data_IF_105779689925
#
_entry.id   IF_105779689925
#
_cell.length_a   1.000
_cell.length_b   1.000
_cell.length_c   1.000
_cell.angle_alpha   90.00
_cell.angle_beta   90.00
_cell.angle_gamma   90.00
#
_symmetry.space_group_name_H-M   'P 1'
#
loop_
_entity.id
_entity.type
_entity.pdbx_description
1 polymer ?
#
# COMPACT_ATOMS: atom_id res chain seq x y z
N UNK A 1 52.31 -12.57 29.29
CA UNK A 1 52.55 -12.63 28.47
C UNK A 1 51.92 -11.45 27.67
N UNK A 2 52.10 -10.40 27.20
CA UNK A 2 51.58 -9.55 26.21
C UNK A 2 50.86 -9.72 25.28
N UNK A 3 49.46 -9.51 25.27
CA UNK A 3 48.98 -9.65 23.89
C UNK A 3 49.34 -9.14 22.74
N UNK A 4 49.83 -9.68 21.56
CA UNK A 4 50.08 -9.60 20.62
C UNK A 4 49.42 -8.11 20.42
N UNK A 5 49.45 -6.63 19.74
CA UNK A 5 49.07 -5.06 19.65
C UNK A 5 48.58 -5.91 18.23
N UNK A 6 48.37 -6.59 17.51
CA UNK A 6 47.95 -6.95 15.87
C UNK A 6 46.89 -7.37 16.52
N UNK A 7 46.37 -8.46 17.29
CA UNK A 7 45.18 -9.25 17.54
C UNK A 7 44.08 -7.91 18.48
N UNK A 8 45.02 -6.92 19.13
CA UNK A 8 43.87 -5.88 19.76
C UNK A 8 42.95 -5.35 18.27
N UNK A 9 44.05 -4.89 17.81
CA UNK A 9 42.98 -3.98 16.20
C UNK A 9 42.62 -5.07 15.64
N UNK A 10 43.07 -6.06 15.35
CA UNK A 10 41.67 -6.99 14.76
C UNK A 10 40.53 -7.22 15.41
N UNK A 11 40.67 -7.44 16.56
CA UNK A 11 39.43 -7.24 17.84
C UNK A 11 38.31 -6.19 17.68
N UNK A 12 38.96 -5.03 17.83
CA UNK A 12 38.55 -3.47 17.60
C UNK A 12 37.75 -3.88 15.77
N UNK A 13 38.19 -3.91 15.45
CA UNK A 13 37.82 -4.41 13.72
C UNK A 13 36.68 -4.87 13.66
N UNK A 14 36.66 -6.26 14.07
CA UNK A 14 35.85 -6.95 14.22
C UNK A 14 34.42 -6.79 15.28
N UNK A 15 34.51 -6.32 16.43
CA UNK A 15 33.71 -5.13 17.26
C UNK A 15 33.09 -3.98 16.17
N UNK A 16 33.60 -3.48 15.64
CA UNK A 16 32.87 -2.23 14.64
C UNK A 16 31.85 -2.80 13.46
N UNK A 17 32.31 -3.73 12.77
CA UNK A 17 31.97 -4.08 11.97
C UNK A 17 31.01 -4.85 12.51
N UNK A 18 30.57 -5.70 13.61
CA UNK A 18 29.59 -6.30 14.14
C UNK A 18 28.40 -5.15 14.83
N UNK A 19 28.75 -4.33 15.42
CA UNK A 19 27.89 -3.14 15.55
C UNK A 19 27.38 -2.10 14.03
N UNK A 20 28.29 -2.19 13.20
CA UNK A 20 27.68 -1.76 11.73
C UNK A 20 26.34 -2.30 10.81
N UNK A 21 27.22 -4.05 11.42
CA UNK A 21 25.98 -5.25 10.98
C UNK A 21 24.63 -5.66 11.61
N UNK A 22 24.43 -4.77 12.76
CA UNK A 22 23.43 -4.86 13.72
C UNK A 22 23.11 -3.64 13.54
N UNK A 23 23.60 -2.44 13.35
CA UNK A 23 22.90 -1.13 13.11
C UNK A 23 22.18 -1.13 11.50
N UNK A 24 22.77 -1.87 10.76
CA UNK A 24 21.98 -2.05 9.16
C UNK A 24 20.75 -3.08 9.62
N UNK A 25 21.07 -4.02 10.05
CA UNK A 25 19.81 -5.09 10.45
C UNK A 25 18.61 -4.06 11.15
N UNK A 26 18.91 -3.40 12.42
CA UNK A 26 17.75 -2.72 12.64
C UNK A 26 17.07 -1.67 11.88
N UNK A 27 17.92 -0.66 11.39
CA UNK A 27 17.26 -0.11 10.05
C UNK A 27 16.46 -0.72 8.94
N UNK A 28 16.89 -1.64 8.68
CA UNK A 28 16.23 -2.65 7.59
C UNK A 28 14.80 -3.53 8.21
N UNK A 29 14.56 -3.32 9.58
CA UNK A 29 13.45 -4.18 10.76
C UNK A 29 12.68 -3.02 10.57
N UNK A 30 13.18 -1.79 10.92
CA UNK A 30 12.23 -0.52 10.98
C UNK A 30 11.66 -0.25 9.45
N UNK A 31 12.15 0.29 8.35
CA UNK A 31 12.40 0.72 6.91
C UNK A 31 11.07 -1.04 6.65
N UNK A 32 10.79 -2.48 7.01
CA UNK A 32 10.24 -3.31 6.62
C UNK A 32 8.72 -3.07 7.55
N UNK A 33 9.04 -2.85 8.81
CA UNK A 33 7.54 -2.15 9.58
C UNK A 33 6.99 -0.99 8.70
N UNK A 34 7.28 -0.01 8.64
CA UNK A 34 7.42 1.22 7.81
C UNK A 34 6.64 0.82 6.76
N UNK A 35 7.60 0.34 5.78
CA UNK A 35 6.74 -0.10 4.14
C UNK A 35 5.67 -0.96 4.28
N UNK A 36 5.69 -1.65 4.89
CA UNK A 36 4.33 -2.74 5.19
C UNK A 36 2.87 -2.17 6.06
N UNK A 37 3.20 -0.67 6.82
CA UNK A 37 2.44 0.07 7.16
C UNK A 37 1.75 0.85 6.39
N UNK A 38 2.72 1.43 5.00
CA UNK A 38 2.20 2.58 4.22
C UNK A 38 1.68 1.92 3.04
N UNK A 39 2.00 0.67 2.71
CA UNK A 39 1.11 -0.92 1.96
C UNK A 39 0.02 -0.56 1.88
N UNK A 40 -0.58 -0.82 3.84
CA UNK A 40 -1.78 -0.67 4.32
C UNK A 40 -2.60 -0.03 3.79
N UNK A 41 -1.93 1.28 4.16
CA UNK A 41 -2.47 2.87 4.60
C UNK A 41 -2.59 3.27 2.52
N UNK A 42 -1.87 3.04 1.56
CA UNK A 42 -1.63 3.33 0.60
C UNK A 42 -3.53 2.09 -0.17
N UNK A 43 -3.30 1.48 0.42
CA UNK A 43 -4.54 0.21 -0.11
C UNK A 43 -6.04 0.68 0.52
N UNK A 44 -5.94 1.14 1.58
CA UNK A 44 -7.34 1.77 1.91
C UNK A 44 -7.43 2.88 1.22
N UNK A 45 -6.24 4.09 0.81
CA UNK A 45 -6.55 5.45 0.43
C UNK A 45 -6.66 4.89 -1.26
N UNK A 46 -6.92 3.89 -1.68
CA UNK A 46 -6.75 3.64 -2.80
C UNK A 46 -8.57 2.89 -2.96
N UNK A 47 -8.75 2.39 -2.43
CA UNK A 47 -10.04 2.05 -1.81
C UNK A 47 -11.22 2.97 -1.59
N UNK A 48 -10.92 4.10 -0.91
CA UNK A 48 -11.63 5.30 -0.82
C UNK A 48 -11.70 6.14 -1.79
N UNK A 49 -10.53 6.50 -2.56
CA UNK A 49 -11.01 7.00 -3.52
C UNK A 49 -11.29 6.79 -5.00
N UNK A 50 -11.72 5.26 -4.67
CA UNK A 50 -12.24 4.71 -5.97
C UNK A 50 -13.90 4.67 -5.71
N UNK A 51 -14.40 4.61 -4.45
CA UNK A 51 -15.40 4.70 -3.80
C UNK A 51 -16.44 6.20 -3.40
N UNK A 52 -15.22 7.31 -3.04
CA UNK A 52 -15.75 8.56 -2.44
C UNK A 52 -14.33 9.53 -3.05
N UNK A 53 -14.16 9.70 -4.02
CA UNK A 53 -13.06 10.19 -4.60
C UNK A 53 -13.35 11.84 -4.06
N UNK A 54 -11.99 12.43 -3.57
CA UNK A 54 -12.09 14.06 -2.95
C UNK A 54 -13.34 14.14 -2.33
N UNK A 55 -13.57 12.68 -0.90
CA UNK A 55 -14.81 13.02 -0.52
C UNK A 55 -16.13 13.18 -0.66
N UNK A 56 -16.53 13.20 -2.22
CA UNK A 56 -17.82 13.40 -2.91
C UNK A 56 -18.09 12.00 -3.31
N UNK A 57 -19.42 11.91 -4.04
CA UNK A 57 -20.35 10.70 -4.49
C UNK A 57 -19.16 10.45 -6.30
N UNK A 58 -18.99 9.14 -6.40
CA UNK A 58 -18.43 8.89 -7.42
C UNK A 58 -18.81 8.93 -8.65
N UNK A 59 -20.13 8.93 -8.92
CA UNK A 59 -20.61 9.64 -9.94
C UNK A 59 -20.54 10.80 -10.90
N UNK A 60 -20.26 12.02 -9.67
CA UNK A 60 -20.14 13.24 -9.62
C UNK A 60 -18.82 13.20 -10.13
N UNK A 61 -18.02 12.23 -10.13
CA UNK A 61 -16.72 12.64 -10.14
C UNK A 61 -16.04 11.93 -11.15
N UNK A 62 -16.20 10.95 -11.38
CA UNK A 62 -15.78 9.68 -12.41
C UNK A 62 -16.07 9.02 -13.41
N UNK A 63 -15.49 9.55 -14.77
CA UNK A 63 -16.02 9.25 -15.84
C UNK A 63 -16.87 7.80 -16.22
N UNK A 64 -17.62 7.40 -16.84
CA UNK A 64 -18.07 5.88 -16.98
C UNK A 64 -16.45 5.32 -18.06
N UNK A 65 -15.99 5.81 -18.70
CA UNK A 65 -15.10 5.68 -19.80
C UNK A 65 -13.75 4.50 -18.94
N UNK A 66 -13.35 4.73 -17.94
CA UNK A 66 -12.25 3.71 -17.38
C UNK A 66 -13.10 2.82 -17.18
N UNK A 67 -14.33 2.59 -16.94
CA UNK A 67 -15.08 1.33 -16.02
C UNK A 67 -14.89 0.42 -17.80
N UNK A 68 -15.99 1.49 -19.20
CA UNK A 68 -16.09 0.78 -20.16
C UNK A 68 -14.92 0.22 -20.71
N UNK A 69 -13.57 0.90 -20.07
CA UNK A 69 -12.15 0.13 -21.04
C UNK A 69 -12.00 -1.16 -20.28
N UNK A 70 -12.16 -1.01 -18.94
CA UNK A 70 -11.71 -2.49 -18.22
C UNK A 70 -12.97 -3.42 -18.26
N UNK A 71 -13.97 -3.19 -18.63
CA UNK A 71 -15.01 -4.10 -18.37
C UNK A 71 -15.60 -4.11 -19.92
N UNK A 72 -15.30 -3.42 -20.74
CA UNK A 72 -16.53 -3.42 -21.73
C UNK A 72 -17.72 -3.47 -21.55
N UNK A 73 -18.67 -4.14 -22.18
CA UNK A 73 -20.32 -3.87 -22.27
C UNK A 73 -20.89 -4.60 -21.52
N UNK A 74 -19.90 -5.45 -20.63
CA UNK A 74 -20.50 -6.42 -19.39
C UNK A 74 -20.65 -5.14 -18.05
N UNK A 75 -20.08 -3.99 -17.91
CA UNK A 75 -20.25 -2.94 -17.28
C UNK A 75 -21.54 -2.81 -17.37
N UNK A 76 -22.26 -2.01 -18.97
CA UNK A 76 -23.18 -1.44 -18.52
C UNK A 76 -24.29 -2.39 -18.48
N UNK A 77 -24.60 -4.14 -18.80
CA UNK A 77 -24.93 -4.77 -18.75
C UNK A 77 -25.45 -4.93 -16.81
N UNK A 78 -24.49 -4.93 -16.43
CA UNK A 78 -24.31 -5.21 -15.05
C UNK A 78 -25.17 -3.48 -14.26
N UNK A 79 -24.85 -2.46 -14.85
CA UNK A 79 -25.58 -1.45 -14.54
C UNK A 79 -26.81 -1.35 -14.39
N UNK A 80 -27.01 -1.67 -15.78
CA UNK A 80 -28.40 -1.95 -16.18
C UNK A 80 -29.39 -2.84 -15.58
N UNK A 81 -28.76 -3.86 -15.27
CA UNK A 81 -29.66 -5.10 -14.19
C UNK A 81 -29.79 -4.58 -12.87
N UNK A 82 -29.08 -3.47 -12.34
CA UNK A 82 -29.08 -2.89 -10.62
C UNK A 82 -30.06 -1.70 -11.19
N UNK A 83 -30.18 -0.97 -11.75
CA UNK A 83 -31.46 0.32 -12.06
C UNK A 83 -32.43 -0.23 -10.93
N UNK A 84 -33.28 0.19 -10.26
CA UNK A 84 -34.10 -0.49 -9.36
C UNK A 84 -35.11 1.37 -9.25
N UNK A 85 -36.31 1.11 -10.68
CA UNK A 85 -36.85 2.35 -10.70
C UNK A 85 -38.04 2.53 -9.23
N UNK A 86 -37.89 2.06 -8.60
CA UNK A 86 -38.70 2.15 -7.25
C UNK A 86 -38.21 2.55 -5.90
N UNK A 87 -36.69 2.15 -6.10
CA UNK A 87 -35.66 2.55 -5.06
C UNK A 87 -34.36 3.52 -5.17
N UNK A 88 -34.79 4.67 -4.65
CA UNK A 88 -33.99 5.83 -4.73
C UNK A 88 -32.74 6.21 -3.93
N UNK A 89 -33.17 4.92 -2.64
CA UNK A 89 -31.64 4.79 -1.55
C UNK A 89 -30.09 4.68 -2.79
N UNK A 90 -29.09 4.83 -1.76
CA UNK A 90 -27.90 4.78 -2.33
C UNK A 90 -27.77 3.55 -2.36
N UNK A 91 -27.12 2.80 -3.72
CA UNK A 91 -27.00 1.45 -4.24
C UNK A 91 -25.39 1.29 -4.55
N UNK A 92 -24.79 0.62 -3.67
CA UNK A 92 -23.25 -0.36 -4.32
C UNK A 92 -23.64 -0.91 -5.19
N UNK A 93 -22.89 -1.03 -6.40
CA UNK A 93 -22.86 -2.33 -7.10
C UNK A 93 -21.41 -3.24 -7.59
N UNK A 94 -21.44 -3.98 -7.43
CA UNK A 94 -20.26 -4.90 -7.73
C UNK A 94 -20.13 -5.21 -9.05
N UNK A 95 -18.69 -5.10 -9.65
CA UNK A 95 -18.81 -5.40 -10.84
C UNK A 95 -17.39 -6.30 -11.01
#
# INVERSE_FOLDING_TARGET
>A
MPVDPTLASLVDKTKSSIEKQLQSLEQRMLKSVQDREQVVLAQWQAVVENLLPEGKLQERQVSALPFLIKYHWAFVDTIYQHIDLTNFTHSIVEL
#
